data_IF_960286930273
#
_entry.id   IF_960286930273
#
_cell.length_a   1.000
_cell.length_b   1.000
_cell.length_c   1.000
_cell.angle_alpha   90.00
_cell.angle_beta   90.00
_cell.angle_gamma   90.00
#
_symmetry.space_group_name_H-M   'P 1'
#
loop_
_entity.id
_entity.type
_entity.pdbx_description
1 polymer ?
#
# COMPACT_ATOMS: atom_id res chain seq x y z
N UNK A 1 -0.10 -9.42 18.64
CA UNK A 1 1.05 -9.98 18.92
C UNK A 1 2.06 -8.40 18.10
N UNK A 2 3.60 -8.62 18.63
CA UNK A 2 4.44 -7.95 18.56
C UNK A 2 5.29 -8.13 17.27
N UNK A 3 4.73 -8.53 16.24
CA UNK A 3 5.56 -8.14 15.16
C UNK A 3 5.03 -8.03 13.81
N UNK A 4 4.86 -6.84 13.70
CA UNK A 4 4.47 -5.96 12.15
C UNK A 4 5.24 -5.59 10.94
N UNK A 5 6.23 -5.15 12.31
CA UNK A 5 7.45 -4.23 11.71
C UNK A 5 8.74 -4.86 12.05
N UNK A 6 9.82 -4.31 10.85
CA UNK A 6 11.29 -4.82 10.94
C UNK A 6 12.19 -3.74 10.79
N UNK A 7 12.62 -3.45 11.83
CA UNK A 7 13.93 -2.53 11.77
C UNK A 7 15.24 -3.11 12.18
N UNK A 8 16.37 -3.46 11.45
CA UNK A 8 17.55 -4.22 11.78
C UNK A 8 18.48 -3.94 13.35
N UNK A 9 18.16 -2.51 13.62
CA UNK A 9 18.91 -1.43 14.71
C UNK A 9 17.78 -1.23 15.68
N UNK A 10 16.54 -1.57 15.80
CA UNK A 10 15.89 -2.08 17.17
C UNK A 10 15.43 -3.67 17.78
N UNK A 11 15.66 -3.38 18.94
CA UNK A 11 15.11 -4.96 19.14
C UNK A 11 13.91 -5.25 18.76
N UNK A 12 13.57 -6.40 17.88
CA UNK A 12 12.28 -7.26 17.94
C UNK A 12 11.57 -7.47 18.76
N UNK A 13 11.96 -7.16 20.07
CA UNK A 13 10.91 -7.65 20.72
C UNK A 13 10.02 -6.72 21.96
N UNK A 14 10.87 -5.78 21.72
CA UNK A 14 10.83 -4.95 22.74
C UNK A 14 10.48 -3.33 21.89
N UNK A 15 11.58 -3.35 20.62
CA UNK A 15 11.68 -2.44 19.89
C UNK A 15 11.92 -1.10 19.96
N UNK A 16 12.88 -0.95 21.31
CA UNK A 16 13.82 0.03 22.16
C UNK A 16 14.49 -0.15 21.17
N UNK A 17 15.01 0.80 20.83
CA UNK A 17 16.48 1.55 20.47
C UNK A 17 17.79 0.90 21.57
N UNK A 18 18.92 0.39 21.36
CA UNK A 18 19.97 0.30 22.74
C UNK A 18 21.05 0.14 21.94
N UNK A 19 21.95 0.95 22.67
CA UNK A 19 23.72 0.85 22.34
C UNK A 19 24.23 -0.21 22.07
N UNK A 20 23.44 -1.48 22.40
CA UNK A 20 24.44 -2.64 21.95
C UNK A 20 23.04 -3.57 21.76
N UNK A 21 23.03 -3.96 20.40
CA UNK A 21 22.24 -4.96 20.64
C UNK A 21 23.29 -5.85 20.00
N UNK A 22 22.43 -7.50 20.28
CA UNK A 22 23.18 -8.35 20.20
C UNK A 22 22.35 -9.03 18.95
N UNK A 23 23.29 -9.75 17.98
CA UNK A 23 22.63 -10.00 16.02
C UNK A 23 22.60 -11.35 16.60
N UNK A 24 21.63 -12.04 16.43
CA UNK A 24 21.47 -13.88 15.58
C UNK A 24 22.65 -14.10 15.83
N UNK A 25 23.43 -15.31 16.14
CA UNK A 25 24.36 -15.63 15.75
C UNK A 25 24.45 -16.18 14.53
N UNK A 26 23.48 -17.35 14.49
CA UNK A 26 23.26 -18.26 12.88
C UNK A 26 22.56 -17.11 11.82
N UNK A 27 21.50 -16.62 11.95
CA UNK A 27 20.92 -15.92 10.62
C UNK A 27 21.55 -14.20 10.43
N UNK A 28 22.23 -13.46 11.60
CA UNK A 28 22.53 -12.11 11.73
C UNK A 28 21.30 -10.99 11.19
N UNK A 29 20.17 -11.57 10.72
CA UNK A 29 18.90 -10.73 10.11
C UNK A 29 18.59 -9.97 11.29
N UNK A 30 18.48 -10.09 12.57
CA UNK A 30 17.52 -9.68 14.11
C UNK A 30 18.52 -9.17 14.65
N UNK A 31 17.95 -8.28 15.85
CA UNK A 31 18.83 -8.12 16.44
C UNK A 31 17.95 -8.23 17.85
N UNK A 32 18.75 -7.90 19.66
CA UNK A 32 17.79 -8.08 20.26
C UNK A 32 19.00 -7.23 21.64
N UNK A 33 18.20 -6.69 22.47
CA UNK A 33 18.89 -5.92 23.58
C UNK A 33 19.65 -7.32 24.63
N UNK A 34 18.45 -8.04 24.99
CA UNK A 34 18.64 -9.32 26.27
C UNK A 34 18.73 -10.45 24.97
N UNK A 35 19.63 -11.14 25.93
CA UNK A 35 19.39 -13.05 25.66
C UNK A 35 18.54 -13.46 25.85
N UNK A 36 17.50 -12.46 27.28
CA UNK A 36 15.67 -13.09 27.03
C UNK A 36 14.98 -12.79 26.46
N UNK A 37 14.60 -11.37 25.59
CA UNK A 37 14.38 -11.02 24.27
C UNK A 37 14.45 -11.89 23.19
N UNK A 38 15.80 -12.44 23.04
CA UNK A 38 16.25 -13.48 22.13
C UNK A 38 15.33 -14.93 21.88
N UNK A 39 15.13 -15.34 23.65
CA UNK A 39 14.85 -16.41 24.41
C UNK A 39 13.11 -16.44 24.00
N UNK A 40 12.30 -15.59 23.83
CA UNK A 40 11.28 -14.60 23.63
C UNK A 40 10.71 -15.27 22.40
N UNK A 41 11.30 -14.39 21.45
CA UNK A 41 11.27 -14.20 19.80
C UNK A 41 11.86 -15.61 19.27
N UNK A 42 12.15 -16.56 19.97
CA UNK A 42 12.82 -17.58 19.43
C UNK A 42 11.92 -18.46 19.46
N UNK A 43 10.74 -18.57 19.91
CA UNK A 43 9.40 -19.65 19.59
C UNK A 43 8.91 -19.14 18.23
N UNK A 44 9.14 -18.33 17.73
CA UNK A 44 8.72 -17.78 16.45
C UNK A 44 9.69 -17.90 15.15
N UNK A 45 10.99 -16.66 15.87
CA UNK A 45 12.37 -16.66 14.59
C UNK A 45 12.87 -18.01 14.47
N UNK A 46 12.87 -19.10 14.90
CA UNK A 46 13.58 -20.17 14.89
C UNK A 46 13.48 -20.86 13.58
N UNK A 47 12.00 -20.90 13.33
CA UNK A 47 11.57 -21.55 11.76
C UNK A 47 12.54 -20.60 10.68
N UNK A 48 12.21 -19.62 10.41
CA UNK A 48 13.06 -18.67 9.82
C UNK A 48 14.74 -18.66 9.69
N UNK A 49 15.03 -18.82 11.05
CA UNK A 49 16.32 -18.64 11.43
C UNK A 49 17.25 -20.36 10.86
N UNK A 50 16.71 -20.96 10.73
CA UNK A 50 17.24 -22.83 10.67
C UNK A 50 16.56 -22.48 9.73
N UNK A 51 15.84 -22.00 8.34
CA UNK A 51 15.71 -21.93 6.99
C UNK A 51 16.77 -21.44 6.42
N UNK A 52 17.40 -19.70 7.29
CA UNK A 52 18.32 -19.08 6.39
C UNK A 52 19.63 -19.64 6.50
N UNK A 53 20.05 -20.16 7.92
CA UNK A 53 21.11 -21.11 7.90
C UNK A 53 20.76 -22.45 7.13
N UNK A 54 20.43 -23.22 6.80
CA UNK A 54 20.40 -24.04 5.65
C UNK A 54 20.53 -24.03 4.45
N UNK A 55 20.16 -22.55 3.79
CA UNK A 55 20.41 -22.26 2.84
C UNK A 55 21.71 -22.06 2.65
N UNK A 56 22.26 -20.87 3.83
CA UNK A 56 23.44 -20.54 3.58
C UNK A 56 24.89 -21.71 3.11
N UNK A 57 24.30 -22.61 4.55
CA UNK A 57 25.46 -23.29 4.62
C UNK A 57 25.23 -24.57 3.73
N UNK A 58 23.94 -25.34 3.06
CA UNK A 58 23.81 -26.21 2.59
C UNK A 58 23.88 -25.96 1.16
N UNK A 59 23.42 -25.30 0.46
CA UNK A 59 22.52 -24.41 -1.28
C UNK A 59 24.04 -23.44 -1.33
N UNK A 60 24.52 -22.71 -0.43
CA UNK A 60 25.88 -21.69 -0.62
C UNK A 60 24.80 -20.72 -1.02
N UNK A 61 23.67 -20.28 -1.05
CA UNK A 61 22.78 -19.06 -1.25
C UNK A 61 22.67 -18.13 -0.15
N UNK A 62 23.13 -17.27 0.04
CA UNK A 62 23.38 -16.18 1.31
C UNK A 62 23.27 -14.77 0.71
N UNK A 63 21.90 -14.43 1.77
CA UNK A 63 21.37 -13.10 1.73
C UNK A 63 22.78 -11.73 1.37
N UNK A 64 23.91 -12.14 2.85
CA UNK A 64 25.10 -11.52 2.85
C UNK A 64 26.23 -11.71 1.61
N UNK A 65 26.21 -12.72 0.44
CA UNK A 65 27.29 -13.16 -0.38
C UNK A 65 27.00 -12.40 -1.32
N UNK A 66 26.23 -11.35 -1.74
CA UNK A 66 25.60 -10.73 -3.13
C UNK A 66 27.07 -9.84 -3.91
N UNK A 67 27.44 -10.02 -4.97
CA UNK A 67 28.72 -10.04 -5.90
C UNK A 67 28.43 -9.07 -7.47
N UNK A 68 26.82 -8.41 -7.28
CA UNK A 68 26.59 -7.39 -7.89
C UNK A 68 26.87 -6.19 -7.22
N UNK A 69 26.80 -4.98 -8.12
CA UNK A 69 26.92 -3.78 -7.92
C UNK A 69 25.65 -2.70 -8.37
N UNK A 70 24.01 -3.04 -8.86
CA UNK A 70 23.25 -2.76 -9.06
C UNK A 70 22.42 -2.56 -7.78
N UNK A 71 21.60 -1.61 -7.38
CA UNK A 71 20.21 -1.43 -7.22
C UNK A 71 19.11 -2.80 -7.53
N UNK A 72 18.77 -3.13 -9.01
CA UNK A 72 18.27 -3.68 -9.63
C UNK A 72 18.84 -5.49 -9.21
N UNK A 73 19.82 -5.54 -9.40
CA UNK A 73 21.05 -7.07 -9.31
C UNK A 73 20.18 -7.29 -7.66
N UNK A 74 20.70 -6.61 -6.80
CA UNK A 74 20.37 -6.46 -5.52
C UNK A 74 18.91 -6.67 -5.25
N UNK A 75 17.98 -6.11 -5.67
CA UNK A 75 16.49 -6.73 -5.97
C UNK A 75 15.96 -7.93 -6.32
N UNK A 76 16.69 -8.63 -7.31
CA UNK A 76 16.08 -9.89 -7.81
C UNK A 76 17.07 -10.67 -7.10
N UNK A 77 18.82 -10.34 -6.25
CA UNK A 77 19.14 -11.52 -5.30
C UNK A 77 18.17 -11.73 -4.04
N UNK A 78 17.66 -10.11 -3.98
CA UNK A 78 16.46 -10.30 -2.39
C UNK A 78 15.49 -11.14 -2.53
N UNK A 79 15.17 -11.06 -3.64
CA UNK A 79 13.89 -11.90 -4.54
C UNK A 79 13.61 -13.60 -4.44
N UNK A 80 15.10 -13.68 -4.67
CA UNK A 80 15.59 -15.03 -5.22
C UNK A 80 15.26 -15.73 -3.99
N UNK A 81 16.38 -15.25 -2.78
CA UNK A 81 16.82 -15.68 -1.14
C UNK A 81 15.19 -15.50 -0.97
N UNK A 82 14.24 -14.87 -0.94
CA UNK A 82 12.95 -15.19 -0.13
C UNK A 82 11.50 -16.16 -1.09
N UNK A 83 11.78 -16.33 -2.18
CA UNK A 83 11.51 -17.33 -2.97
C UNK A 83 11.52 -18.53 -2.27
N UNK A 84 13.22 -19.07 -2.27
CA UNK A 84 13.98 -19.38 -1.74
C UNK A 84 13.61 -20.42 -0.22
N UNK A 85 13.49 -18.99 0.54
CA UNK A 85 13.44 -19.56 1.85
C UNK A 85 11.49 -19.77 1.99
N UNK A 86 10.34 -18.92 1.12
CA UNK A 86 9.06 -19.60 1.35
C UNK A 86 8.74 -20.95 0.94
N UNK A 87 10.22 -21.43 -0.07
CA UNK A 87 9.75 -22.69 -0.40
C UNK A 87 10.31 -24.12 0.35
N UNK A 88 11.45 -23.63 0.86
CA UNK A 88 11.87 -24.45 2.20
C UNK A 88 10.54 -24.58 3.02
N UNK A 89 10.27 -23.55 3.96
CA UNK A 89 9.43 -23.06 4.65
C UNK A 89 7.99 -24.19 4.30
N UNK A 90 7.22 -24.06 3.18
CA UNK A 90 6.50 -24.73 2.70
C UNK A 90 5.20 -23.68 3.28
N UNK A 91 5.67 -22.37 3.53
CA UNK A 91 4.49 -21.62 3.92
C UNK A 91 4.91 -20.16 3.11
N UNK A 92 4.19 -19.18 3.03
CA UNK A 92 4.64 -17.41 2.63
C UNK A 92 5.11 -17.29 4.14
N UNK A 93 6.25 -15.67 3.68
CA UNK A 93 6.81 -15.84 4.71
C UNK A 93 5.95 -14.27 5.36
N UNK A 94 5.82 -13.96 6.96
CA UNK A 94 4.73 -12.91 7.67
C UNK A 94 5.65 -11.81 6.87
N UNK A 95 4.93 -11.12 7.57
CA UNK A 95 5.33 -9.52 6.71
C UNK A 95 6.58 -9.20 7.67
N UNK A 96 6.82 -8.95 8.28
CA UNK A 96 7.74 -8.97 9.32
C UNK A 96 9.37 -9.73 8.75
N UNK A 97 8.52 -11.09 8.86
CA UNK A 97 10.00 -12.15 8.23
C UNK A 97 10.72 -11.49 6.83
N UNK A 98 9.40 -10.76 5.82
CA UNK A 98 9.70 -10.33 4.77
C UNK A 98 10.66 -9.40 4.95
N UNK A 99 10.20 -8.13 5.45
CA UNK A 99 10.96 -7.46 6.08
C UNK A 99 12.08 -7.70 6.24
N UNK A 100 12.87 -8.46 7.05
CA UNK A 100 14.26 -8.94 7.65
C UNK A 100 14.97 -9.22 6.10
N UNK A 101 14.14 -9.90 5.57
CA UNK A 101 15.03 -9.90 4.14
C UNK A 101 15.18 -8.84 3.05
N UNK A 102 14.31 -7.92 3.05
CA UNK A 102 13.94 -6.97 2.07
C UNK A 102 14.83 -5.48 2.85
N UNK A 103 15.29 -5.34 4.06
CA UNK A 103 15.91 -4.29 4.35
C UNK A 103 16.46 -4.46 5.58
N UNK A 104 17.85 -6.03 5.13
CA UNK A 104 19.14 -6.43 5.87
C UNK A 104 20.17 -4.98 6.18
N UNK A 105 20.73 -5.89 7.19
CA UNK A 105 21.93 -4.90 7.71
C UNK A 105 23.05 -5.01 6.95
N UNK A 106 23.18 -3.86 5.90
CA UNK A 106 23.97 -3.81 4.93
C UNK A 106 24.40 -2.34 4.26
N UNK A 107 25.22 -2.27 3.55
CA UNK A 107 25.35 -0.67 3.19
C UNK A 107 24.45 -0.36 2.30
N UNK A 108 23.55 0.76 1.78
CA UNK A 108 23.07 1.54 0.96
C UNK A 108 23.63 1.31 -0.48
N UNK A 109 25.12 1.86 -0.44
CA UNK A 109 25.80 1.92 -1.90
C UNK A 109 26.35 0.49 -2.16
N UNK A 110 26.74 -0.31 -1.40
CA UNK A 110 27.31 -1.60 -1.93
C UNK A 110 26.65 -2.56 -1.53
N UNK A 111 25.31 -3.03 -1.00
CA UNK A 111 24.92 -3.76 -0.53
C UNK A 111 25.63 -5.22 0.03
N UNK A 112 26.80 -4.81 0.68
CA UNK A 112 27.91 -5.95 1.57
C UNK A 112 27.21 -5.22 2.71
N UNK A 113 27.25 -7.07 3.59
CA UNK A 113 27.55 -6.77 4.96
C UNK A 113 28.43 -6.76 5.64
N UNK A 114 28.62 -5.54 6.46
CA UNK A 114 29.16 -5.30 7.70
C UNK A 114 29.44 -5.63 9.10
N UNK A 115 30.14 -5.42 10.16
CA UNK A 115 29.98 -5.82 11.34
C UNK A 115 29.72 -4.58 12.38
N UNK A 116 30.42 -3.12 11.14
CA UNK A 116 30.11 -2.23 12.15
C UNK A 116 29.60 -1.31 10.98
N UNK A 117 28.66 -0.08 11.17
CA UNK A 117 28.12 0.54 10.29
C UNK A 117 27.84 1.85 10.73
N UNK A 118 27.93 2.91 9.86
CA UNK A 118 28.11 4.31 10.59
C UNK A 118 26.36 4.40 9.68
N UNK A 119 25.40 4.70 10.65
CA UNK A 119 23.98 5.00 10.18
C UNK A 119 24.01 6.54 10.09
N UNK A 120 22.65 6.40 9.39
CA UNK A 120 22.39 8.33 9.09
C UNK A 120 21.78 8.14 10.41
N UNK A 121 22.28 9.50 11.06
CA UNK A 121 21.51 9.66 12.16
C UNK A 121 19.95 10.17 12.24
N UNK A 122 19.84 10.58 11.81
CA UNK A 122 18.24 10.90 10.99
C UNK A 122 17.29 10.28 11.21
N UNK A 123 17.56 9.58 10.40
CA UNK A 123 16.63 8.70 9.82
C UNK A 123 16.77 7.05 10.28
N UNK A 124 17.92 6.82 10.80
CA UNK A 124 18.20 5.28 11.16
C UNK A 124 17.72 4.59 9.84
N UNK A 125 17.45 4.55 8.83
CA UNK A 125 16.91 3.63 7.97
C UNK A 125 18.14 3.37 7.11
N UNK A 126 19.29 4.05 7.30
CA UNK A 126 20.42 3.86 6.05
C UNK A 126 21.54 3.60 6.59
N UNK A 127 22.88 3.02 6.16
CA UNK A 127 23.72 2.53 6.51
C UNK A 127 24.90 2.10 6.27
N UNK A 128 25.90 2.91 6.09
CA UNK A 128 27.43 3.02 5.48
C UNK A 128 28.59 1.83 5.90
N UNK A 129 29.14 1.18 5.07
CA UNK A 129 30.12 0.95 5.56
C UNK A 129 31.43 1.28 5.74
N UNK A 130 31.58 2.71 5.07
CA UNK A 130 32.78 3.44 5.43
C UNK A 130 32.26 5.10 4.62
N UNK A 131 33.08 5.85 5.73
CA UNK A 131 32.51 7.30 4.90
C UNK A 131 32.51 7.73 3.75
N UNK A 132 32.93 7.41 2.88
CA UNK A 132 33.03 7.65 1.16
C UNK A 132 31.72 7.23 0.99
N UNK A 133 31.04 5.77 0.89
CA UNK A 133 30.04 5.50 0.92
C UNK A 133 28.84 6.42 1.00
N UNK A 134 29.08 6.77 2.46
CA UNK A 134 27.91 7.85 3.01
C UNK A 134 27.98 9.09 2.11
N UNK A 135 29.24 10.10 2.05
CA UNK A 135 29.38 10.64 0.96
C UNK A 135 29.07 10.99 -0.19
N UNK A 136 29.17 9.72 -0.85
CA UNK A 136 28.87 9.93 -2.56
C UNK A 136 27.28 9.35 -2.48
N UNK A 137 26.54 8.35 -1.98
CA UNK A 137 25.30 8.29 -1.06
C UNK A 137 24.18 9.66 -0.51
N UNK A 138 25.16 10.82 -0.26
CA UNK A 138 24.80 12.27 0.29
C UNK A 138 23.42 12.87 -0.59
N UNK A 139 23.72 13.08 -1.67
CA UNK A 139 22.70 13.78 -2.25
C UNK A 139 21.69 13.18 -2.01
N UNK A 140 21.43 11.67 -3.02
CA UNK A 140 20.47 11.01 -3.17
C UNK A 140 19.53 10.68 -1.64
N UNK A 141 20.46 10.31 -0.62
CA UNK A 141 19.68 10.53 0.91
C UNK A 141 18.88 11.26 1.13
N UNK A 142 19.42 12.59 0.78
CA UNK A 142 18.84 13.67 1.41
C UNK A 142 17.38 14.16 1.67
N UNK A 143 17.30 13.61 0.00
CA UNK A 143 15.77 14.05 -0.41
C UNK A 143 14.77 13.61 0.39
N UNK A 144 14.91 12.36 0.33
CA UNK A 144 14.25 11.00 0.75
C UNK A 144 14.70 10.94 3.26
N UNK A 145 15.67 10.98 3.18
CA UNK A 145 15.95 11.16 4.55
C UNK A 145 14.98 11.90 5.73
N UNK A 146 13.82 12.72 4.93
CA UNK A 146 12.88 13.68 5.84
C UNK A 146 11.93 12.12 6.13
N UNK A 147 11.52 11.81 4.50
CA UNK A 147 10.03 10.64 4.69
C UNK A 147 11.07 9.67 5.83
N UNK A 148 12.04 9.05 5.17
CA UNK A 148 12.47 7.72 5.97
C UNK A 148 12.68 7.65 7.25
N UNK A 149 12.61 9.30 7.86
CA UNK A 149 12.17 9.19 9.30
C UNK A 149 11.33 9.19 9.45
N UNK A 150 10.18 10.11 9.21
CA UNK A 150 8.75 10.11 9.69
C UNK A 150 8.26 8.49 8.98
N UNK A 151 8.41 7.59 8.12
CA UNK A 151 8.14 6.42 8.18
C UNK A 151 8.36 5.68 9.69
N UNK A 152 9.70 5.78 9.93
CA UNK A 152 10.32 4.90 11.23
C UNK A 152 9.77 5.61 12.38
N UNK A 153 9.13 6.92 12.44
CA UNK A 153 8.63 7.48 13.77
C UNK A 153 7.36 7.07 13.62
N UNK A 154 6.43 7.23 12.52
CA UNK A 154 5.23 6.14 12.62
C UNK A 154 4.96 4.56 13.29
N UNK A 155 5.78 4.50 12.24
CA UNK A 155 6.22 2.75 12.55
C UNK A 155 6.07 2.84 14.08
N UNK A 156 7.03 3.25 15.02
CA UNK A 156 7.01 3.12 16.33
C UNK A 156 5.99 3.64 16.81
N UNK A 157 5.35 4.76 16.74
CA UNK A 157 4.23 4.83 17.30
C UNK A 157 3.23 4.31 17.41
N UNK A 158 3.17 3.78 15.96
CA UNK A 158 2.25 2.45 15.87
C UNK A 158 2.56 0.95 17.34
N UNK A 159 3.34 1.06 17.28
CA UNK A 159 3.96 -0.26 17.97
C UNK A 159 3.95 0.09 19.65
N UNK A 160 4.23 1.44 19.78
CA UNK A 160 3.96 2.05 21.71
C UNK A 160 2.78 2.36 21.55
N UNK A 161 1.83 2.97 21.17
CA UNK A 161 0.30 3.22 21.18
C UNK A 161 -0.50 1.63 20.70
N UNK A 162 -1.07 1.24 21.80
CA UNK A 162 -2.15 0.19 21.95
C UNK A 162 -3.18 0.84 20.49
N UNK A 163 -2.77 -0.02 19.32
CA UNK A 163 -4.12 0.36 18.48
C UNK A 163 -5.29 0.81 18.86
N UNK A 164 -5.49 0.56 20.18
CA UNK A 164 -7.07 1.78 20.38
C UNK A 164 -7.03 2.23 20.94
N UNK A 165 -5.76 2.73 21.22
CA UNK A 165 -5.02 4.20 21.71
C UNK A 165 -5.48 4.96 20.91
N UNK A 166 -5.20 5.17 19.52
CA UNK A 166 -4.95 5.67 18.29
C UNK A 166 -6.42 6.38 18.37
N UNK A 167 -6.61 7.49 18.36
CA UNK A 167 -7.70 8.25 18.09
C UNK A 167 -8.55 8.23 17.03
N UNK A 168 -9.98 7.73 16.82
CA UNK A 168 -10.10 7.76 15.27
C UNK A 168 -11.30 9.45 15.52
N UNK A 169 -10.31 9.63 14.37
CA UNK A 169 -10.96 11.37 13.84
C UNK A 169 -12.41 10.98 13.19
N UNK A 170 -13.26 11.51 13.88
CA UNK A 170 -14.93 11.55 13.83
C UNK A 170 -14.56 12.32 12.39
N UNK A 171 -14.58 11.99 11.24
CA UNK A 171 -14.32 12.49 10.02
C UNK A 171 -15.66 13.04 9.62
N UNK A 172 -17.11 12.73 9.77
CA UNK A 172 -18.35 13.90 9.77
C UNK A 172 -17.78 14.99 10.38
N UNK A 173 -17.80 15.12 11.82
CA UNK A 173 -17.43 16.75 12.76
C UNK A 173 -16.67 17.46 11.63
N UNK A 174 -15.78 16.90 10.88
CA UNK A 174 -14.85 17.61 10.05
C UNK A 174 -15.33 18.32 8.38
N UNK A 175 -16.39 17.72 8.67
CA UNK A 175 -16.80 17.91 6.99
C UNK A 175 -17.72 19.76 6.71
N UNK A 176 -16.99 20.06 5.69
CA UNK A 176 -17.24 21.55 5.10
C UNK A 176 -18.44 21.37 4.17
N UNK A 177 -18.89 22.14 3.33
CA UNK A 177 -20.16 22.54 2.76
C UNK A 177 -19.19 22.00 1.45
N UNK A 178 -17.78 22.89 1.19
CA UNK A 178 -17.02 22.61 -0.06
C UNK A 178 -16.07 21.18 0.43
N UNK A 179 -15.98 20.86 -0.99
CA UNK A 179 -15.14 19.73 -0.73
C UNK A 179 -14.09 20.47 -0.69
N UNK A 180 -12.81 19.67 0.26
CA UNK A 180 -11.46 20.46 0.69
C UNK A 180 -10.48 19.99 -0.60
N UNK A 181 -9.50 21.23 -0.90
CA UNK A 181 -8.77 21.22 -1.65
C UNK A 181 -7.46 19.72 -1.56
N UNK A 182 -7.48 19.41 -0.26
CA UNK A 182 -6.20 18.58 -0.17
C UNK A 182 -6.69 17.71 0.88
N UNK A 183 -5.90 16.15 1.06
CA UNK A 183 -6.20 15.63 2.76
C UNK A 183 -5.53 16.57 3.82
N UNK A 184 -5.18 17.46 3.52
CA UNK A 184 -3.71 18.14 4.10
C UNK A 184 -4.75 19.32 5.07
N UNK A 185 -5.55 19.60 4.03
CA UNK A 185 -6.62 20.66 4.23
C UNK A 185 -7.64 20.14 5.18
N UNK A 186 -7.90 18.87 4.67
CA UNK A 186 -9.24 18.51 5.43
C UNK A 186 -8.83 18.10 6.78
N UNK A 187 -7.51 17.49 7.09
CA UNK A 187 -7.11 17.09 8.78
C UNK A 187 -6.57 18.17 9.61
N UNK A 188 -6.45 19.17 9.01
CA UNK A 188 -6.17 20.61 9.47
C UNK A 188 -6.66 20.71 10.94
N UNK A 189 -6.23 20.86 12.04
CA UNK A 189 -6.15 20.73 13.62
C UNK A 189 -7.03 19.86 14.00
N UNK A 190 -7.31 18.77 13.30
CA UNK A 190 -8.07 17.27 13.58
C UNK A 190 -7.33 16.37 14.49
N UNK A 191 -5.76 16.46 14.28
CA UNK A 191 -4.69 15.55 14.57
C UNK A 191 -3.84 16.10 15.70
N UNK A 192 -3.20 15.38 16.51
CA UNK A 192 -2.30 16.33 17.55
C UNK A 192 -1.23 16.31 17.24
N UNK A 193 -0.77 15.77 16.07
CA UNK A 193 0.65 15.86 15.66
C UNK A 193 0.25 15.11 14.03
N UNK A 194 1.84 15.12 13.64
CA UNK A 194 1.96 14.64 11.74
C UNK A 194 1.71 13.17 11.58
N UNK A 195 2.66 12.80 13.16
CA UNK A 195 1.88 10.92 13.24
C UNK A 195 0.35 10.93 13.06
N UNK A 196 -0.40 11.10 14.05
CA UNK A 196 -1.67 10.95 13.80
C UNK A 196 -2.19 11.21 12.67
N UNK A 197 -1.81 12.67 11.77
CA UNK A 197 -2.41 13.17 10.61
C UNK A 197 -2.33 11.64 9.30
N UNK A 198 -0.71 11.27 9.29
CA UNK A 198 -0.48 9.77 8.45
C UNK A 198 -1.12 9.30 8.65
N UNK A 199 -1.56 8.58 10.03
CA UNK A 199 -2.43 7.18 10.34
C UNK A 199 -3.73 7.44 9.45
N UNK A 200 -4.34 8.45 9.75
CA UNK A 200 -5.79 8.60 9.22
C UNK A 200 -5.91 9.51 8.21
N UNK A 201 -4.97 9.93 7.47
CA UNK A 201 -4.59 10.58 6.60
C UNK A 201 -4.61 8.73 5.60
N UNK A 202 -4.10 7.98 5.66
CA UNK A 202 -4.07 6.48 5.08
C UNK A 202 -5.41 5.52 4.63
N UNK A 203 -6.22 6.00 5.85
CA UNK A 203 -7.51 5.21 6.31
C UNK A 203 -8.65 6.09 5.08
N UNK A 204 -8.21 7.17 4.84
CA UNK A 204 -9.31 7.91 4.45
C UNK A 204 -9.14 8.22 2.95
N UNK A 205 -7.99 8.33 2.52
CA UNK A 205 -7.17 8.71 1.62
C UNK A 205 -8.23 7.89 0.20
N UNK A 206 -8.51 6.21 0.47
CA UNK A 206 -9.26 5.93 -0.63
C UNK A 206 -10.27 6.56 -1.10
N UNK A 207 -11.36 6.67 0.04
CA UNK A 207 -12.92 7.48 0.03
C UNK A 207 -12.63 9.02 -1.10
N UNK A 208 -11.78 9.59 0.03
CA UNK A 208 -11.41 10.89 -0.85
C UNK A 208 -10.83 10.81 -2.09
N UNK A 209 -10.09 9.74 -2.90
CA UNK A 209 -9.35 9.74 -4.22
C UNK A 209 -10.53 9.43 -4.93
N UNK A 210 -11.33 8.19 -4.35
CA UNK A 210 -12.76 8.05 -4.82
C UNK A 210 -13.74 9.39 -5.37
N UNK A 211 -14.02 10.15 -4.27
CA UNK A 211 -14.78 11.17 -4.30
C UNK A 211 -14.25 12.44 -5.35
N UNK A 212 -13.17 12.35 -5.22
CA UNK A 212 -12.01 13.35 -5.85
C UNK A 212 -12.25 13.16 -7.73
N UNK A 213 -12.32 11.92 -8.02
CA UNK A 213 -12.51 11.48 -9.44
C UNK A 213 -13.69 11.74 -9.83
N UNK A 214 -14.99 11.48 -8.80
CA UNK A 214 -16.16 12.04 -9.22
C UNK A 214 -16.33 13.40 -9.20
N UNK A 215 -15.88 13.89 -8.38
CA UNK A 215 -16.00 15.43 -8.39
C UNK A 215 -15.08 16.05 -9.95
N UNK A 216 -14.12 15.62 -9.97
CA UNK A 216 -14.10 16.43 -11.24
C UNK A 216 -14.41 16.01 -12.34
N UNK A 217 -14.92 14.63 -12.40
CA UNK A 217 -15.66 13.81 -13.67
C UNK A 217 -16.99 14.82 -14.14
N UNK A 218 -17.55 15.19 -12.85
CA UNK A 218 -18.85 15.89 -13.30
C UNK A 218 -19.79 15.00 -14.56
N UNK A 219 -19.75 14.37 -15.24
CA UNK A 219 -20.45 13.99 -16.16
C UNK A 219 -22.08 12.65 -16.05
N UNK A 220 -21.39 12.39 -14.52
CA UNK A 220 -22.29 10.51 -14.72
C UNK A 220 -23.79 11.58 -14.37
N UNK A 221 -24.12 12.35 -14.25
CA UNK A 221 -25.44 12.77 -13.75
C UNK A 221 -26.15 12.53 -12.36
N UNK A 222 -25.03 12.50 -11.60
CA UNK A 222 -24.79 12.25 -10.62
C UNK A 222 -26.23 12.80 -9.26
N UNK A 223 -26.40 14.33 -10.02
CA UNK A 223 -27.84 15.22 -8.94
C UNK A 223 -28.93 14.11 -9.36
N UNK A 224 -29.03 13.60 -10.38
CA UNK A 224 -30.55 12.88 -10.52
C UNK A 224 -30.44 11.38 -10.27
N UNK A 225 -29.31 10.70 -9.79
CA UNK A 225 -29.43 9.50 -9.58
C UNK A 225 -29.64 9.54 -7.31
N UNK A 226 -30.61 8.53 -7.52
CA UNK A 226 -31.24 7.93 -5.94
C UNK A 226 -29.85 6.86 -5.90
N UNK A 227 -29.36 5.77 -6.31
CA UNK A 227 -28.70 4.82 -6.16
C UNK A 227 -27.31 5.02 -6.63
N UNK A 228 -26.40 4.84 -6.70
CA UNK A 228 -24.95 5.14 -6.56
C UNK A 228 -24.13 3.65 -6.24
N UNK A 229 -23.91 3.08 -7.49
CA UNK A 229 -23.03 1.90 -7.54
C UNK A 229 -21.61 2.23 -7.77
N UNK A 230 -21.07 1.57 -6.82
CA UNK A 230 -19.26 1.69 -6.85
C UNK A 230 -18.51 0.28 -7.08
N UNK A 231 -18.05 0.06 -8.50
CA UNK A 231 -17.32 -1.20 -7.91
C UNK A 231 -15.32 -1.03 -7.50
N UNK A 232 -14.96 -1.92 -6.98
CA UNK A 232 -14.23 -1.50 -6.26
C UNK A 232 -13.06 -2.76 -6.98
N UNK A 233 -11.83 -2.63 -7.86
CA UNK A 233 -11.35 -3.55 -8.32
C UNK A 233 -9.88 -3.93 -7.57
N UNK A 234 -9.43 -5.30 -7.99
CA UNK A 234 -7.99 -5.56 -7.33
C UNK A 234 -8.55 -5.49 -5.87
N UNK A 235 -9.46 -5.74 -5.36
CA UNK A 235 -9.36 -5.15 -3.69
C UNK A 235 -8.72 -6.95 -2.91
N UNK A 236 -7.91 -6.59 -2.13
CA UNK A 236 -7.57 -7.06 -0.90
C UNK A 236 -8.68 -6.64 0.75
N UNK A 237 -7.79 -6.65 1.54
CA UNK A 237 -8.06 -6.53 2.72
C UNK A 237 -7.87 -5.07 3.38
N UNK A 238 -6.77 -3.96 2.31
CA UNK A 238 -6.40 -2.80 2.80
C UNK A 238 -7.83 -1.89 2.42
N UNK A 239 -8.45 -2.74 0.85
CA UNK A 239 -8.77 -1.58 1.01
C UNK A 239 -10.95 -1.53 1.39
N UNK A 240 -10.81 -2.72 2.27
CA UNK A 240 -11.86 -2.76 3.41
C UNK A 240 -12.25 -1.17 4.34
N UNK A 241 -10.79 -0.23 4.22
CA UNK A 241 -11.07 0.87 4.76
C UNK A 241 -11.77 2.01 4.24
N UNK A 242 -12.26 1.97 3.36
CA UNK A 242 -13.83 2.70 2.65
C UNK A 242 -14.90 2.20 3.32
N UNK A 243 -14.92 0.96 3.60
CA UNK A 243 -16.31 1.02 4.43
C UNK A 243 -16.79 1.68 5.48
N UNK A 244 -15.73 1.98 6.10
CA UNK A 244 -15.79 2.81 7.52
C UNK A 244 -16.05 4.80 6.85
N UNK A 245 -16.09 4.78 5.95
CA UNK A 245 -16.67 6.15 5.44
C UNK A 245 -16.93 6.48 4.69
N UNK A 246 -18.12 4.82 4.17
CA UNK A 246 -19.26 5.08 3.05
C UNK A 246 -20.34 6.47 3.33
N UNK A 247 -20.55 6.73 4.78
CA UNK A 247 -21.51 7.61 5.62
C UNK A 247 -21.55 9.19 4.41
N UNK A 248 -19.71 9.43 4.71
CA UNK A 248 -19.55 10.83 3.65
C UNK A 248 -19.74 11.13 2.20
N UNK A 249 -20.72 9.87 1.38
CA UNK A 249 -20.80 10.07 0.17
C UNK A 249 -22.48 11.38 0.48
N UNK A 250 -22.68 10.74 1.42
CA UNK A 250 -24.12 11.28 1.32
C UNK A 250 -23.93 12.65 1.69
N UNK A 251 -23.20 13.22 2.29
CA UNK A 251 -22.74 14.69 3.02
C UNK A 251 -22.51 15.56 1.49
N UNK A 252 -21.92 14.77 0.86
CA UNK A 252 -21.83 15.90 -0.77
C UNK A 252 -22.39 16.02 -1.65
N UNK A 253 -23.59 14.35 -1.55
CA UNK A 253 -24.09 13.93 -2.70
C UNK A 253 -25.37 13.75 -1.68
N UNK A 254 -26.13 14.66 -1.34
CA UNK A 254 -27.43 14.33 -0.14
C UNK A 254 -28.92 14.28 -0.79
N UNK A 255 -28.94 14.12 -2.02
CA UNK A 255 -29.60 13.76 -3.18
C UNK A 255 -29.64 11.69 -3.46
N UNK A 256 -28.76 11.15 -3.06
CA UNK A 256 -28.03 10.10 -2.63
C UNK A 256 -28.54 8.93 -2.11
N UNK A 257 -29.70 8.06 -1.96
CA UNK A 257 -30.72 7.07 -0.47
C UNK A 257 -29.94 6.12 0.01
N UNK A 258 -29.08 5.62 -1.51
CA UNK A 258 -28.42 4.76 -1.26
C UNK A 258 -26.75 4.53 -2.21
N UNK A 259 -26.15 3.81 -1.53
CA UNK A 259 -24.49 3.64 -2.57
C UNK A 259 -24.10 2.14 -2.11
N UNK A 260 -24.23 1.74 -3.10
CA UNK A 260 -23.78 -0.14 -3.31
C UNK A 260 -22.25 0.04 -3.56
N UNK A 261 -21.27 -0.98 -2.78
CA UNK A 261 -19.96 -1.50 -2.62
C UNK A 261 -19.78 -2.64 -3.35
N UNK A 262 -19.18 -2.92 -4.56
CA UNK A 262 -19.32 -3.77 -5.17
C UNK A 262 -17.43 -4.15 -4.98
N UNK A 263 -16.96 -4.95 -4.20
CA UNK A 263 -15.58 -5.16 -3.91
C UNK A 263 -15.16 -6.35 -4.73
N UNK A 264 -14.36 -6.57 -6.00
CA UNK A 264 -14.10 -7.47 -6.87
C UNK A 264 -12.91 -8.17 -6.62
N UNK A 265 -11.75 -9.00 -6.56
CA UNK A 265 -10.67 -9.08 -6.36
C UNK A 265 -10.35 -10.90 -6.07
N UNK A 266 -9.63 -11.41 -6.84
CA UNK A 266 -9.24 -12.79 -6.34
C UNK A 266 -8.76 -13.18 -4.92
N UNK A 267 -7.99 -12.32 -4.18
CA UNK A 267 -8.13 -12.04 -2.73
C UNK A 267 -8.92 -11.64 -2.01
N UNK A 268 -10.22 -10.94 -2.63
CA UNK A 268 -11.52 -11.15 -1.55
C UNK A 268 -11.81 -11.97 -0.63
N UNK A 269 -11.71 -12.02 0.77
CA UNK A 269 -12.05 -12.93 2.03
C UNK A 269 -13.97 -12.88 1.94
N UNK A 270 -14.27 -13.67 1.47
CA UNK A 270 -15.45 -14.28 1.25
C UNK A 270 -16.34 -15.14 2.39
N UNK A 271 -15.58 -15.20 3.38
CA UNK A 271 -15.78 -16.37 4.43
C UNK A 271 -17.53 -15.55 5.37
N UNK A 272 -17.56 -14.77 4.46
CA UNK A 272 -18.99 -14.46 4.47
C UNK A 272 -19.81 -13.93 3.07
N UNK A 273 -20.62 -14.84 2.77
CA UNK A 273 -21.54 -14.71 1.21
C UNK A 273 -22.57 -13.42 1.69
N UNK A 274 -22.75 -12.93 3.06
CA UNK A 274 -23.43 -11.75 2.83
C UNK A 274 -23.57 -11.21 2.51
N UNK A 275 -24.27 -10.00 2.27
CA UNK A 275 -24.41 -8.55 1.81
C UNK A 275 -24.43 -7.89 3.23
N UNK A 276 -23.88 -6.87 3.57
CA UNK A 276 -23.55 -6.50 4.72
C UNK A 276 -24.68 -4.88 4.63
N UNK A 277 -25.35 -4.69 4.98
CA UNK A 277 -26.65 -3.17 4.96
C UNK A 277 -25.91 -2.73 5.86
N UNK A 278 -25.98 -1.08 5.96
CA UNK A 278 -25.56 -0.46 7.15
C UNK A 278 -26.83 0.97 7.01
N UNK A 279 -27.31 1.13 7.82
CA UNK A 279 -28.40 2.14 7.81
C UNK A 279 -27.58 3.63 8.48
N UNK A 280 -27.85 4.73 8.45
CA UNK A 280 -27.41 5.87 8.51
C UNK A 280 -28.72 7.05 8.55
N UNK A 281 -28.23 8.21 9.15
CA UNK A 281 -29.15 8.84 9.28
C UNK A 281 -30.05 9.35 8.37
N UNK A 282 -31.41 9.60 8.71
CA UNK A 282 -32.25 10.22 7.25
C UNK A 282 -32.54 9.12 6.58
N UNK A 283 -32.58 7.96 6.85
CA UNK A 283 -32.76 6.64 5.70
C UNK A 283 -31.43 6.57 4.79
N UNK A 284 -30.49 6.89 4.67
CA UNK A 284 -29.45 6.64 3.88
C UNK A 284 -29.07 5.27 4.32
N UNK A 285 -28.42 4.81 3.32
CA UNK A 285 -28.13 3.08 3.27
C UNK A 285 -27.18 2.76 2.88
N UNK A 286 -26.32 1.88 2.91
CA UNK A 286 -25.10 1.41 1.97
C UNK A 286 -25.24 -0.36 1.74
N UNK A 287 -24.80 -0.55 0.43
CA UNK A 287 -25.38 -2.45 0.76
C UNK A 287 -23.25 -2.82 0.30
N UNK A 288 -22.93 -3.50 1.25
CA UNK A 288 -21.29 -4.01 0.78
C UNK A 288 -21.56 -5.38 0.41
N UNK A 289 -21.29 -5.69 -1.33
CA UNK A 289 -20.86 -6.89 -2.13
C UNK A 289 -19.13 -7.07 -1.89
N UNK A 290 -19.19 -8.19 -1.61
CA UNK A 290 -17.75 -9.20 -1.82
C UNK A 290 -17.89 -10.03 -2.75
N UNK A 291 -16.76 -9.78 -4.09
CA UNK A 291 -16.74 -10.96 -4.97
C UNK A 291 -15.55 -11.85 -4.96
N UNK A 292 -14.92 -12.57 -4.90
CA UNK A 292 -13.70 -13.65 -5.10
C UNK A 292 -13.51 -13.76 -6.77
N UNK A 293 -13.67 -12.98 -7.41
CA UNK A 293 -13.53 -13.56 -8.82
C UNK A 293 -12.77 -12.55 -9.36
N UNK A 294 -12.71 -12.67 -10.74
CA UNK A 294 -12.00 -11.25 -11.59
C UNK A 294 -12.83 -10.91 -12.76
N UNK A 295 -12.80 -9.30 -12.02
CA UNK A 295 -13.96 -8.65 -12.82
C UNK A 295 -14.39 -8.83 -13.99
N UNK A 296 -13.51 -9.39 -15.18
CA UNK A 296 -14.28 -10.16 -16.64
C UNK A 296 -15.22 -10.94 -16.56
N UNK A 297 -15.06 -11.82 -15.22
CA UNK A 297 -15.85 -12.95 -14.83
C UNK A 297 -17.26 -12.48 -14.39
N UNK A 298 -17.08 -11.63 -13.34
CA UNK A 298 -18.23 -11.16 -12.61
C UNK A 298 -19.07 -10.70 -13.53
N UNK A 299 -18.59 -9.77 -14.59
CA UNK A 299 -19.28 -9.39 -15.49
C UNK A 299 -20.76 -9.94 -16.43
N UNK A 300 -20.89 -11.31 -16.25
CA UNK A 300 -21.41 -12.30 -16.65
C UNK A 300 -22.60 -13.39 -15.70
N UNK A 301 -22.16 -12.68 -14.61
CA UNK A 301 -22.78 -13.28 -13.33
C UNK A 301 -24.10 -12.22 -13.63
N UNK A 302 -25.92 -13.62 -13.05
CA UNK A 302 -26.57 -12.58 -13.31
C UNK A 302 -26.47 -11.33 -12.35
N UNK A 303 -26.18 -11.76 -10.97
CA UNK A 303 -26.14 -10.10 -10.60
C UNK A 303 -25.27 -9.57 -10.75
N UNK A 304 -24.90 -9.08 -11.55
CA UNK A 304 -23.89 -8.23 -12.47
C UNK A 304 -24.81 -6.68 -12.01
N UNK A 305 -24.57 -5.79 -11.37
CA UNK A 305 -25.25 -4.84 -11.09
C UNK A 305 -24.69 -3.41 -12.46
N UNK A 306 -24.51 -2.62 -13.57
CA UNK A 306 -24.15 -1.61 -14.06
C UNK A 306 -23.45 -0.87 -13.14
N UNK A 307 -21.99 -0.60 -12.88
CA UNK A 307 -21.38 0.53 -12.04
C UNK A 307 -21.81 2.18 -12.74
N UNK A 308 -21.69 2.81 -11.43
CA UNK A 308 -21.87 4.24 -12.03
C UNK A 308 -20.20 4.93 -11.90
N UNK A 309 -19.24 4.19 -11.10
CA UNK A 309 -17.95 4.44 -11.08
C UNK A 309 -17.10 3.10 -10.35
N UNK A 310 -15.77 3.01 -11.49
CA UNK A 310 -15.47 1.95 -10.86
C UNK A 310 -13.75 2.01 -10.80
N UNK A 311 -13.71 1.89 -9.50
CA UNK A 311 -11.97 2.11 -9.52
C UNK A 311 -11.31 1.20 -8.65
N UNK A 312 -9.80 1.00 -9.34
CA UNK A 312 -8.52 0.70 -8.87
C UNK A 312 -7.83 1.01 -8.45
N UNK A 313 -7.54 0.84 -7.03
CA UNK A 313 -6.52 1.57 -6.20
C UNK A 313 -4.98 0.98 -6.23
N UNK A 314 -3.99 1.62 -6.54
CA UNK A 314 -2.71 1.36 -6.82
C UNK A 314 -2.53 -0.04 -7.12
N UNK A 315 -3.24 -0.15 -8.51
CA UNK A 315 -3.54 -1.48 -9.42
C UNK A 315 -2.44 -2.39 -10.21
N UNK A 316 -1.62 -1.42 -10.47
CA UNK A 316 -0.87 -1.66 -11.28
C UNK A 316 -0.72 -2.60 -12.65
N UNK A 317 -1.83 -1.51 -13.59
CA UNK A 317 -2.41 -2.56 -14.68
C UNK A 317 -1.61 -2.39 -15.76
N UNK A 318 -0.55 -1.98 -15.91
CA UNK A 318 0.38 -2.10 -16.41
C UNK A 318 1.72 -3.12 -16.12
N UNK A 319 1.91 -3.49 -15.08
CA UNK A 319 2.65 -4.51 -14.27
C UNK A 319 3.07 -5.60 -14.92
N UNK A 320 2.25 -6.47 -15.36
CA UNK A 320 2.46 -7.95 -16.14
C UNK A 320 2.14 -7.93 -18.09
N UNK A 321 1.87 -6.41 -18.08
CA UNK A 321 1.28 -6.40 -19.34
C UNK A 321 1.79 -7.39 -20.45
N UNK A 322 1.56 -8.02 -21.28
CA UNK A 322 1.57 -9.21 -22.65
C UNK A 322 2.54 -10.47 -21.98
N UNK A 323 2.43 -10.46 -20.41
CA UNK A 323 2.93 -11.77 -20.01
C UNK A 323 1.50 -13.11 -19.65
N UNK A 324 2.29 -14.69 -19.16
CA UNK A 324 0.99 -15.45 -18.68
C UNK A 324 0.31 -14.91 -17.33
N UNK A 325 1.10 -13.72 -17.05
CA UNK A 325 0.52 -13.73 -15.12
C UNK A 325 -0.75 -12.39 -15.77
N UNK A 326 -0.72 -11.95 -16.50
CA UNK A 326 -1.75 -10.92 -16.84
C UNK A 326 -3.15 -10.80 -16.49
N UNK A 327 -3.63 -10.40 -15.56
CA UNK A 327 -5.05 -10.33 -15.55
C UNK A 327 -5.83 -9.59 -16.10
N UNK A 328 -5.46 -7.79 -16.08
CA UNK A 328 -6.01 -6.93 -16.12
C UNK A 328 -6.18 -6.65 -17.99
N UNK A 329 -5.83 -7.11 -18.82
CA UNK A 329 -5.88 -7.39 -20.32
C UNK A 329 -7.83 -7.53 -20.08
N UNK A 330 -8.25 -8.90 -20.34
CA UNK A 330 -9.52 -9.45 -20.54
C UNK A 330 -10.47 -8.25 -19.57
N UNK A 331 -10.03 -7.66 -18.59
CA UNK A 331 -10.79 -6.59 -17.29
C UNK A 331 -10.79 -5.35 -18.23
N UNK A 332 -9.94 -4.63 -18.67
CA UNK A 332 -9.77 -3.39 -19.37
C UNK A 332 -10.43 -3.39 -20.55
N UNK A 333 -10.89 -4.63 -21.40
CA UNK A 333 -11.08 -5.04 -22.58
C UNK A 333 -13.16 -4.76 -21.83
N UNK A 334 -13.11 -5.15 -21.43
CA UNK A 334 -15.17 -5.60 -20.96
C UNK A 334 -15.11 -3.78 -20.01
N UNK A 335 -14.11 -2.96 -19.38
CA UNK A 335 -14.46 -2.05 -19.12
C UNK A 335 -14.43 -0.75 -20.43
N UNK A 336 -13.62 -1.10 -21.32
CA UNK A 336 -13.90 0.12 -22.09
C UNK A 336 -14.80 -0.28 -23.35
N UNK A 337 -16.02 -1.25 -22.94
CA UNK A 337 -17.30 -1.85 -23.18
C UNK A 337 -18.12 -1.39 -23.22
N UNK A 338 -17.98 -0.66 -21.66
CA UNK A 338 -19.14 0.13 -20.90
C UNK A 338 -19.54 1.19 -21.43
N UNK A 339 -20.80 2.01 -21.20
CA UNK A 339 -21.18 3.04 -21.59
C UNK A 339 -21.51 3.82 -20.16
N UNK A 340 -21.48 5.19 -19.63
CA UNK A 340 -21.73 6.14 -18.76
C UNK A 340 -20.66 5.86 -17.35
N UNK A 341 -19.50 5.06 -17.82
CA UNK A 341 -18.89 4.89 -16.48
C UNK A 341 -17.72 6.12 -16.34
N UNK A 342 -17.74 6.38 -15.04
CA UNK A 342 -16.68 6.87 -14.81
C UNK A 342 -15.35 5.91 -14.40
N UNK A 343 -14.31 5.69 -14.49
CA UNK A 343 -13.03 5.11 -14.35
C UNK A 343 -12.20 5.92 -13.13
N UNK A 344 -11.58 5.19 -12.19
CA UNK A 344 -10.62 5.96 -11.48
C UNK A 344 -9.50 4.98 -11.18
N UNK A 345 -8.14 5.45 -11.29
CA UNK A 345 -7.12 5.01 -11.10
C UNK A 345 -6.21 5.41 -10.13
N UNK A 346 -5.62 4.84 -9.13
CA UNK A 346 -4.27 5.05 -8.58
C UNK A 346 -3.03 4.52 -8.57
N UNK A 347 -2.43 5.08 -8.53
CA UNK A 347 -0.40 4.13 -8.65
C UNK A 347 0.54 5.03 -7.41
N UNK A 348 1.00 4.43 -7.16
CA UNK A 348 2.20 4.38 -6.35
C UNK A 348 3.48 5.54 -6.85
N UNK A 349 3.91 5.54 -8.41
CA UNK A 349 4.32 6.50 -8.80
C UNK A 349 3.67 6.96 -10.27
N UNK A 350 4.62 8.00 -10.40
CA UNK A 350 4.34 8.79 -11.54
C UNK A 350 4.34 7.81 -13.21
N UNK A 351 5.68 6.84 -12.90
CA UNK A 351 5.83 5.87 -14.32
C UNK A 351 4.61 4.87 -14.28
N UNK A 352 4.00 4.56 -13.31
CA UNK A 352 3.39 3.52 -12.94
C UNK A 352 1.78 4.21 -13.52
N UNK A 353 1.81 5.44 -13.08
CA UNK A 353 0.04 6.29 -13.34
C UNK A 353 -0.04 6.51 -15.25
N UNK A 354 1.27 6.61 -15.69
CA UNK A 354 1.54 6.87 -16.95
C UNK A 354 1.09 5.72 -17.92
N UNK A 355 1.58 4.40 -17.58
CA UNK A 355 2.19 3.41 -17.62
C UNK A 355 0.24 2.48 -17.99
N UNK A 356 -0.40 2.86 -16.52
CA UNK A 356 -1.41 2.81 -16.26
C UNK A 356 -2.56 2.82 -17.00
N UNK A 357 -2.61 4.52 -17.39
CA UNK A 357 -3.40 4.86 -18.40
C UNK A 357 -2.96 4.62 -19.69
N UNK A 358 -1.94 4.64 -19.88
CA UNK A 358 -1.62 4.36 -21.72
C UNK A 358 -2.06 3.24 -22.00
N UNK A 359 -2.05 2.15 -20.93
CA UNK A 359 -2.66 0.75 -21.31
C UNK A 359 -4.00 0.87 -21.52
N UNK A 360 -4.90 1.49 -20.44
CA UNK A 360 -6.21 1.43 -21.00
C UNK A 360 -6.95 2.60 -22.26
N UNK A 361 -6.08 3.03 -22.21
CA UNK A 361 -6.27 4.18 -23.48
C UNK A 361 -5.87 3.57 -25.01
N UNK A 362 -5.03 2.56 -25.08
CA UNK A 362 -4.91 1.38 -26.05
C UNK A 362 -5.55 0.52 -25.97
N UNK A 363 -5.92 0.06 -25.03
CA UNK A 363 -6.83 -1.42 -25.16
C UNK A 363 -8.22 -0.90 -25.41
N UNK A 364 -8.97 0.10 -25.63
CA UNK A 364 -9.88 0.46 -26.09
C UNK A 364 -9.83 0.72 -27.74
N UNK A 365 -10.88 0.00 -28.54
CA UNK A 365 -11.23 0.15 -29.64
C UNK A 365 -12.25 1.46 -30.09
N UNK A 366 -12.61 2.15 -29.11
CA UNK A 366 -13.62 3.29 -29.46
C UNK A 366 -12.84 4.37 -28.60
N UNK A 367 -11.81 4.75 -28.99
CA UNK A 367 -11.17 6.14 -28.06
C UNK A 367 -11.85 7.04 -27.80
N UNK A 368 -12.77 7.55 -29.19
CA UNK A 368 -14.23 8.71 -29.65
C UNK A 368 -14.93 8.75 -28.22
N UNK A 369 -15.04 7.91 -27.46
CA UNK A 369 -16.24 7.60 -26.59
C UNK A 369 -15.36 8.18 -25.16
N UNK A 370 -13.93 7.72 -24.90
CA UNK A 370 -13.42 8.04 -24.24
C UNK A 370 -12.79 9.55 -23.33
N UNK A 371 -13.30 9.87 -22.43
CA UNK A 371 -12.61 10.91 -22.11
C UNK A 371 -11.47 11.12 -21.29
N UNK A 372 -10.76 11.81 -21.09
CA UNK A 372 -9.72 11.88 -20.06
C UNK A 372 -9.74 12.82 -19.60
N UNK A 373 -10.28 12.60 -18.17
CA UNK A 373 -10.16 14.19 -17.32
C UNK A 373 -9.20 14.81 -16.29
N UNK A 374 -8.13 13.44 -16.33
CA UNK A 374 -7.36 13.47 -15.11
C UNK A 374 -6.02 12.10 -15.79
N UNK A 375 -4.97 12.89 -16.26
CA UNK A 375 -3.73 11.77 -16.81
C UNK A 375 -2.84 11.94 -15.73
N UNK A 376 -2.64 10.74 -14.91
CA UNK A 376 -1.24 10.20 -14.03
C UNK A 376 -0.90 11.69 -13.47
N UNK A 377 -1.92 12.18 -12.69
CA UNK A 377 -1.70 13.84 -11.97
C UNK A 377 -1.52 13.17 -10.64
N UNK A 378 -0.18 14.61 -9.77
CA UNK A 378 -0.74 13.84 -8.03
C UNK A 378 -1.76 14.22 -7.37
N UNK A 379 -2.17 12.71 -6.78
CA UNK A 379 -3.47 13.08 -6.26
C UNK A 379 -3.52 14.05 -4.51
N UNK A 380 -4.07 15.28 -4.59
CA UNK A 380 -4.22 15.43 -3.70
C UNK A 380 -4.86 15.14 -2.29
N UNK A 381 -5.41 14.10 -2.47
CA UNK A 381 -5.97 13.26 -1.16
C UNK A 381 -4.96 11.68 -1.44
N UNK A 382 -4.16 11.70 -1.46
CA UNK A 382 -2.45 10.64 -1.53
C UNK A 382 -2.75 10.48 0.10
N UNK A 383 -2.25 9.10 0.25
CA UNK A 383 -2.07 9.44 2.23
C UNK A 383 -0.37 9.95 2.18
N UNK A 384 -0.46 10.59 3.14
CA UNK A 384 0.63 11.48 3.76
C UNK A 384 1.65 10.65 4.47
N UNK A 385 1.01 9.56 5.08
CA UNK A 385 2.53 8.12 5.46
C UNK A 385 3.37 7.79 4.82
N UNK A 386 4.52 7.98 5.13
CA UNK A 386 5.75 7.55 3.87
C UNK A 386 5.59 5.49 4.42
N UNK A 387 5.97 5.10 3.14
CA UNK A 387 6.28 3.40 3.50
C UNK A 387 7.54 3.05 3.02
N UNK A 388 8.62 2.45 3.94
CA UNK A 388 10.01 1.94 2.91
C UNK A 388 10.21 1.39 1.98
N UNK A 389 10.56 2.60 0.00
CA UNK A 389 10.67 1.28 -0.35
C UNK A 389 11.79 0.57 -0.86
N UNK A 390 11.77 -0.88 -0.91
CA UNK A 390 12.36 -2.22 -0.48
C UNK A 390 13.21 -1.87 -2.25
N UNK A 391 12.99 -1.30 -3.44
CA UNK A 391 13.08 -1.24 -4.66
C UNK A 391 14.28 -0.34 -4.71
N UNK A 392 14.23 1.09 -4.44
CA UNK A 392 14.88 2.12 -4.48
C UNK A 392 15.58 2.71 -2.91
N UNK A 393 15.42 2.13 -1.88
CA UNK A 393 15.85 2.91 -0.64
C UNK A 393 15.04 4.10 -0.06
N UNK A 394 14.26 4.15 -0.79
CA UNK A 394 13.03 5.39 -0.65
C UNK A 394 12.01 5.57 -0.15
N UNK A 395 11.25 5.93 -0.52
CA UNK A 395 9.58 5.92 0.45
C UNK A 395 8.81 5.65 -0.87
N UNK A 396 7.47 5.10 -0.70
CA UNK A 396 6.64 5.39 -1.64
C UNK A 396 4.98 6.06 -0.42
N UNK A 397 4.26 6.41 -1.63
CA UNK A 397 2.57 6.45 -0.81
C UNK A 397 1.53 5.71 -1.08
N UNK A 398 0.60 6.05 -0.44
CA UNK A 398 -0.53 5.20 -1.16
C UNK A 398 -1.78 6.40 -1.90
N UNK A 399 -1.98 5.56 -2.93
CA UNK A 399 -2.74 6.40 -3.68
C UNK A 399 -2.03 8.11 -4.87
N UNK A 400 -0.76 7.75 -4.92
CA UNK A 400 0.07 9.21 -4.66
C UNK A 400 -0.49 9.86 -6.52
N UNK A 401 -0.59 9.07 -7.11
CA UNK A 401 -1.22 9.66 -8.13
C UNK A 401 -2.50 9.00 -8.47
N UNK A 402 -3.08 10.25 -9.42
CA UNK A 402 -4.86 9.87 -9.56
C UNK A 402 -5.09 9.68 -11.38
N UNK A 403 -5.76 8.72 -12.22
CA UNK A 403 -6.07 9.23 -13.33
C UNK A 403 -7.67 8.74 -13.18
N UNK A 404 -8.34 9.74 -14.22
CA UNK A 404 -9.70 9.40 -14.18
C UNK A 404 -9.94 10.40 -15.67
N UNK A 405 -10.96 8.93 -15.97
CA UNK A 405 -11.48 8.57 -17.30
C UNK A 405 -12.93 8.41 -17.19
N UNK A 406 -13.64 8.83 -18.28
CA UNK A 406 -14.94 8.94 -18.54
C UNK A 406 -15.33 8.35 -19.84
N UNK A 407 -16.18 6.59 -19.45
CA UNK A 407 -16.30 6.01 -20.43
C UNK A 407 -18.06 6.66 -21.12
N UNK A 408 -17.94 6.97 -22.23
CA UNK A 408 -19.39 7.72 -22.41
C UNK A 408 -20.28 6.53 -23.68
#
# INVERSE_FOLDING_TARGET
>A
MPHYIFYHHICQWCYCSGDFLKKCASCRLVSYCTSEHQKYDWKIHKYLCQTVTKLNNTMKISLFNFRGNTQKEWNEHRTKVMVFIELLLRRKLNVFERQMILFPNVCTVCYQYNTVFLPCINCRCNFYCCEEHMITNKAEHEENCKALKLCFDVDLFLIKCNRSSIRNIDCNSLLKKTFPSSIDEFLEGACKGILEKCLASEEISFIFSLLYGLIKCNKNELYNLNVFNVHILGCNEHENNILKFVEIFFHWFPQLNKVNLVMIGPDCDTSSNDVINNDYKNGKTSAIKKIKNLYHEYIKESDFEHPNIVVAFNCGFAEFNNSTQDTWGKTIDCLMKMDKVILVITSYTQVEAENDISRVINGSDKIEKLDVIINADKNPFRSLRPHRDWESHSVFYLNNFISVLYIG
#
